data_IF_457123307159
#
_entry.id   IF_457123307159
#
_cell.length_a   1.000
_cell.length_b   1.000
_cell.length_c   1.000
_cell.angle_alpha   90.00
_cell.angle_beta   90.00
_cell.angle_gamma   90.00
#
_symmetry.space_group_name_H-M   'P 1'
#
loop_
_entity.id
_entity.type
_entity.pdbx_description
1 polymer ?
#
# COMPACT_ATOMS: atom_id res chain seq x y z
N UNK A 1 13.15 36.18 7.47
CA UNK A 1 12.95 34.88 7.95
C UNK A 1 14.26 34.10 7.84
N UNK A 2 14.56 33.55 8.97
CA UNK A 2 15.59 32.93 9.03
C UNK A 2 15.37 31.22 9.18
N UNK A 3 16.26 30.32 8.58
CA UNK A 3 16.09 29.04 8.51
C UNK A 3 16.11 28.42 9.78
N UNK A 4 14.98 27.47 9.91
CA UNK A 4 14.74 26.81 11.20
C UNK A 4 15.50 25.36 11.96
N UNK A 5 16.70 25.34 11.29
CA UNK A 5 17.61 24.84 11.59
C UNK A 5 18.89 25.35 11.60
N UNK A 6 19.26 26.54 11.02
CA UNK A 6 20.21 27.68 10.67
C UNK A 6 19.72 28.75 10.87
N UNK A 7 19.55 29.21 12.33
CA UNK A 7 19.23 30.43 12.83
C UNK A 7 20.32 31.72 11.74
N UNK A 8 21.31 31.08 11.32
CA UNK A 8 22.15 32.34 10.61
C UNK A 8 21.93 32.28 9.06
N UNK A 9 21.21 31.63 8.55
CA UNK A 9 21.11 31.72 7.09
C UNK A 9 19.55 32.13 6.49
N UNK A 10 19.60 32.43 5.95
CA UNK A 10 18.38 33.39 4.64
C UNK A 10 17.48 32.10 4.74
N UNK A 11 16.37 32.13 5.16
CA UNK A 11 15.32 31.04 4.03
C UNK A 11 14.64 31.06 2.91
N UNK A 12 15.21 30.27 2.11
CA UNK A 12 14.88 30.19 0.39
C UNK A 12 14.11 29.30 -0.12
N UNK A 13 13.43 28.43 0.63
CA UNK A 13 12.33 27.76 0.47
C UNK A 13 11.56 27.42 2.03
N UNK A 14 10.52 26.67 1.69
CA UNK A 14 9.31 26.36 2.64
C UNK A 14 9.11 24.66 3.10
N UNK A 15 9.01 24.59 3.97
CA UNK A 15 8.68 22.94 4.07
C UNK A 15 7.10 22.64 3.98
N UNK A 16 6.98 22.02 3.12
CA UNK A 16 5.54 21.47 2.51
C UNK A 16 4.14 20.77 3.41
N UNK A 17 4.82 20.38 4.59
CA UNK A 17 3.99 19.88 5.60
C UNK A 17 4.03 20.99 6.95
N UNK A 18 5.03 22.10 7.06
CA UNK A 18 5.04 22.87 8.26
C UNK A 18 4.84 23.95 8.15
N UNK A 19 5.47 24.45 6.73
CA UNK A 19 5.59 26.08 6.07
C UNK A 19 6.66 26.64 6.72
N UNK A 20 7.46 25.96 7.71
CA UNK A 20 8.88 26.87 8.35
C UNK A 20 9.68 26.70 6.61
N UNK A 21 10.24 28.25 7.37
CA UNK A 21 11.71 28.39 6.22
C UNK A 21 12.74 27.64 6.22
N UNK A 22 13.38 27.41 5.37
CA UNK A 22 14.94 26.20 4.98
C UNK A 22 15.74 27.12 4.30
N UNK A 23 17.03 26.77 4.70
CA UNK A 23 18.45 27.30 3.69
C UNK A 23 17.80 26.59 2.86
N UNK A 24 19.01 26.89 2.11
CA UNK A 24 19.05 26.27 0.58
C UNK A 24 19.76 24.81 0.20
N UNK A 25 20.84 24.76 1.69
CA UNK A 25 20.98 22.98 1.77
C UNK A 25 20.32 22.36 2.62
N UNK A 26 19.58 22.89 3.18
CA UNK A 26 18.41 21.91 3.81
C UNK A 26 17.28 21.93 3.06
N UNK A 27 16.69 22.53 1.99
CA UNK A 27 15.73 22.44 1.07
C UNK A 27 15.94 21.63 -0.14
N UNK A 28 17.40 21.41 -0.93
CA UNK A 28 18.09 20.52 -1.58
C UNK A 28 17.91 18.97 -0.87
N UNK A 29 18.21 19.11 0.66
CA UNK A 29 18.36 17.25 0.94
C UNK A 29 17.40 16.53 0.94
N UNK A 30 16.07 16.96 0.87
CA UNK A 30 15.02 15.87 0.85
C UNK A 30 13.76 16.28 -0.42
N UNK A 31 13.59 15.50 -1.15
CA UNK A 31 12.55 15.39 -2.08
C UNK A 31 11.31 15.15 -1.52
N UNK A 32 10.17 15.21 -1.56
CA UNK A 32 9.54 16.74 -2.10
C UNK A 32 10.39 17.89 -0.11
N UNK A 33 10.53 19.04 -0.70
CA UNK A 33 11.20 20.02 0.08
C UNK A 33 10.66 19.72 1.92
N UNK A 34 11.57 19.34 2.53
CA UNK A 34 10.64 18.80 4.16
C UNK A 34 12.16 19.16 4.68
N UNK A 35 11.58 19.68 6.45
CA UNK A 35 12.44 19.65 7.45
C UNK A 35 12.52 18.26 8.19
N UNK A 36 13.84 18.12 8.96
CA UNK A 36 14.22 16.64 8.92
C UNK A 36 13.49 16.15 9.67
N UNK A 37 12.42 16.83 10.90
CA UNK A 37 11.50 15.90 11.54
C UNK A 37 10.36 15.93 10.97
N UNK A 38 9.70 16.69 9.84
CA UNK A 38 8.49 16.64 8.99
C UNK A 38 9.17 15.40 8.11
N UNK A 39 10.34 15.00 8.03
CA UNK A 39 10.97 13.99 6.75
C UNK A 39 11.01 12.57 7.74
N UNK A 40 11.45 12.23 9.14
CA UNK A 40 11.09 10.94 9.95
C UNK A 40 9.96 10.95 10.08
N UNK A 41 9.26 11.71 10.38
CA UNK A 41 7.56 11.53 10.75
C UNK A 41 6.93 11.09 9.54
N UNK A 42 6.45 11.26 7.98
CA UNK A 42 6.52 11.07 7.08
C UNK A 42 7.15 9.72 6.86
N UNK A 43 8.19 9.32 6.49
CA UNK A 43 9.32 8.19 6.55
C UNK A 43 8.34 7.40 7.64
N UNK A 44 8.52 7.31 8.90
CA UNK A 44 7.50 6.56 10.10
C UNK A 44 6.29 6.33 9.70
N UNK A 45 5.26 6.89 9.17
CA UNK A 45 4.13 6.73 8.81
C UNK A 45 3.85 5.87 7.26
N UNK A 46 4.35 6.12 6.42
CA UNK A 46 4.77 5.38 5.49
C UNK A 46 4.99 4.22 6.13
N UNK A 47 5.55 3.44 6.41
CA UNK A 47 6.54 2.47 7.45
C UNK A 47 5.26 1.58 8.06
N UNK A 48 5.15 2.44 9.33
CA UNK A 48 3.65 1.60 9.61
C UNK A 48 2.21 1.17 9.10
N UNK A 49 2.12 2.05 7.68
CA UNK A 49 1.03 2.01 7.11
C UNK A 49 1.25 0.19 6.58
N UNK A 50 2.85 0.61 5.87
CA UNK A 50 3.27 -0.88 5.46
C UNK A 50 3.06 -1.81 6.05
N UNK A 51 3.55 -1.55 7.29
CA UNK A 51 3.60 -2.99 7.82
C UNK A 51 1.99 -3.47 8.88
N UNK A 52 1.30 -2.29 8.71
CA UNK A 52 0.10 -2.44 8.90
C UNK A 52 -1.04 -3.32 7.67
N UNK A 53 -0.40 -2.48 6.95
CA UNK A 53 -1.26 -3.44 5.43
C UNK A 53 -0.62 -4.82 5.44
N UNK A 54 0.72 -5.22 5.39
CA UNK A 54 1.09 -6.37 5.58
C UNK A 54 0.90 -7.45 6.53
N UNK A 55 0.63 -7.15 8.38
CA UNK A 55 0.34 -7.38 9.24
C UNK A 55 -1.44 -8.09 8.72
N UNK A 56 -2.41 -7.23 8.00
CA UNK A 56 -2.95 -7.40 7.88
C UNK A 56 -3.37 -8.52 6.34
N UNK A 57 -2.76 -8.86 5.40
CA UNK A 57 -2.40 -9.37 4.66
C UNK A 57 -2.02 -10.99 5.50
N UNK A 58 -0.76 -11.12 6.13
CA UNK A 58 -1.09 -12.10 7.32
C UNK A 58 -2.35 -12.85 7.88
N UNK A 59 -2.60 -11.69 8.12
CA UNK A 59 -4.04 -12.42 9.22
C UNK A 59 -5.25 -12.68 8.23
N UNK A 60 -5.47 -12.11 6.99
CA UNK A 60 -6.30 -12.94 5.62
C UNK A 60 -5.72 -14.09 5.68
N UNK A 61 -4.34 -14.49 5.21
CA UNK A 61 -3.67 -15.85 4.95
C UNK A 61 -4.40 -17.04 5.64
N UNK A 62 -4.22 -16.63 7.32
CA UNK A 62 -4.35 -17.23 8.49
C UNK A 62 -6.04 -17.66 8.12
N UNK A 63 -6.98 -16.46 8.15
CA UNK A 63 -8.18 -16.73 7.94
C UNK A 63 -8.36 -17.69 7.54
N UNK A 64 -8.18 -17.73 5.90
CA UNK A 64 -7.98 -18.37 4.90
C UNK A 64 -7.91 -19.37 5.03
N UNK A 65 -6.86 -20.10 5.75
CA UNK A 65 -6.24 -21.39 5.63
C UNK A 65 -6.93 -21.99 6.78
N UNK A 66 -7.62 -21.20 7.91
CA UNK A 66 -8.80 -21.74 8.58
C UNK A 66 -10.17 -21.96 7.93
N UNK A 67 -10.40 -21.37 7.58
CA UNK A 67 -11.80 -21.38 6.66
C UNK A 67 -11.52 -22.73 6.07
N UNK A 68 -11.00 -23.10 5.26
CA UNK A 68 -10.69 -23.91 4.47
C UNK A 68 -11.98 -23.90 3.21
N UNK A 69 -12.19 -22.54 2.48
CA UNK A 69 -13.66 -22.35 1.73
C UNK A 69 -13.44 -23.23 0.64
N UNK A 70 -11.91 -23.45 0.01
CA UNK A 70 -12.12 -24.06 -1.09
C UNK A 70 -11.75 -26.18 -1.29
N UNK A 71 -11.84 -26.22 -0.15
CA UNK A 71 -12.08 -27.93 0.06
C UNK A 71 -13.46 -28.39 -0.33
N UNK A 72 -13.25 -29.09 -1.68
CA UNK A 72 -14.35 -29.38 -1.97
C UNK A 72 -13.97 -30.63 -1.70
N UNK A 73 -15.38 -32.06 -1.61
CA UNK A 73 -15.17 -33.18 -0.98
C UNK A 73 -13.95 -33.60 -2.44
N UNK A 74 -12.76 -34.40 -2.26
CA UNK A 74 -11.76 -35.06 -2.70
C UNK A 74 -10.51 -34.12 -3.27
N UNK A 75 -10.40 -33.31 -2.51
CA UNK A 75 -8.95 -32.34 -2.86
C UNK A 75 -8.49 -31.60 -1.20
N UNK A 76 -8.00 -32.73 -0.05
CA UNK A 76 -7.67 -32.29 1.16
C UNK A 76 -6.63 -31.82 1.76
N UNK A 77 -5.52 -31.44 0.87
CA UNK A 77 -4.37 -30.83 0.87
C UNK A 77 -4.63 -29.19 0.48
N UNK A 78 -5.55 -28.83 -0.32
CA UNK A 78 -5.68 -27.14 -0.83
C UNK A 78 -5.75 -26.16 -0.05
N UNK A 79 -5.63 -26.50 1.35
CA UNK A 79 -5.25 -25.09 2.05
C UNK A 79 -4.51 -24.00 2.65
N UNK A 80 -3.53 -23.91 1.45
CA UNK A 80 -2.99 -23.07 1.01
C UNK A 80 -3.33 -22.09 0.19
N UNK A 81 -4.22 -22.69 -0.67
CA UNK A 81 -4.31 -22.16 -2.04
C UNK A 81 -5.72 -21.03 -1.53
N UNK A 82 -6.54 -21.60 -0.81
CA UNK A 82 -7.40 -20.74 -0.04
C UNK A 82 -7.14 -19.29 0.80
N UNK A 83 -6.11 -19.97 1.72
CA UNK A 83 -5.35 -18.36 2.28
C UNK A 83 -4.38 -17.71 1.23
N UNK A 84 -4.03 -17.91 0.06
CA UNK A 84 -3.91 -17.12 -1.11
C UNK A 84 -4.33 -16.48 -1.96
N UNK A 85 -5.40 -17.08 -2.15
CA UNK A 85 -6.78 -16.37 -2.72
C UNK A 85 -7.02 -15.37 -2.07
N UNK A 86 -7.59 -15.27 -0.87
CA UNK A 86 -7.84 -14.28 -0.03
C UNK A 86 -7.29 -13.39 -0.34
N UNK A 87 -5.39 -13.65 0.04
CA UNK A 87 -4.82 -12.69 0.15
C UNK A 87 -4.33 -12.14 -1.43
N UNK A 88 -4.33 -12.44 -2.12
CA UNK A 88 -4.90 -12.50 -3.69
C UNK A 88 -5.76 -11.26 -3.87
N UNK A 89 -7.24 -11.51 -3.37
CA UNK A 89 -8.05 -10.33 -3.68
C UNK A 89 -7.82 -9.11 -3.17
N UNK A 90 -7.60 -9.58 -1.87
CA UNK A 90 -6.88 -7.82 -1.14
C UNK A 90 -5.95 -6.72 -1.49
N UNK A 91 -5.03 -7.41 -2.26
CA UNK A 91 -3.85 -6.78 -2.68
C UNK A 91 -4.26 -6.86 -4.52
N UNK A 92 -4.74 -7.09 -4.99
CA UNK A 92 -5.74 -6.49 -6.07
C UNK A 92 -6.67 -5.75 -5.73
N UNK A 93 -7.05 -5.83 -5.15
CA UNK A 93 -8.16 -4.24 -4.94
C UNK A 93 -7.54 -3.20 -4.12
N UNK A 94 -6.38 -3.19 -3.97
CA UNK A 94 -5.36 -1.85 -3.44
C UNK A 94 -4.35 -1.58 -4.46
N UNK A 95 -4.29 -2.35 -5.56
CA UNK A 95 -3.68 -1.97 -6.83
C UNK A 95 -4.72 -1.99 -7.77
N UNK A 96 -5.75 -2.71 -7.82
CA UNK A 96 -6.66 -1.86 -9.01
C UNK A 96 -7.35 -0.51 -8.45
N UNK A 97 -7.73 -0.20 -7.26
CA UNK A 97 -7.80 1.23 -7.41
C UNK A 97 -7.30 2.29 -7.50
N UNK A 98 -5.76 1.80 -7.48
CA UNK A 98 -4.79 3.19 -7.85
C UNK A 98 -4.50 2.90 -9.60
N UNK A 99 -5.01 1.69 -10.19
CA UNK A 99 -4.59 1.77 -11.47
C UNK A 99 -5.21 2.09 -12.36
N UNK A 100 -6.71 1.69 -12.04
CA UNK A 100 -7.95 1.30 -12.56
C UNK A 100 -9.23 1.83 -11.56
N UNK A 101 -9.20 3.48 -11.84
CA UNK A 101 -10.67 4.06 -11.13
C UNK A 101 -11.93 3.97 -12.14
N UNK A 102 -12.17 2.59 -12.54
CA UNK A 102 -12.95 2.34 -13.42
C UNK A 102 -14.38 2.52 -12.42
N UNK A 103 -14.81 4.01 -12.68
CA UNK A 103 -16.37 3.66 -11.95
C UNK A 103 -18.02 3.68 -12.94
N UNK A 104 -18.50 3.12 -12.90
CA UNK A 104 -19.35 2.74 -14.10
C UNK A 104 -20.52 3.93 -13.63
N UNK A 105 -20.86 4.96 -14.41
CA UNK A 105 -21.65 6.17 -13.93
C UNK A 105 -23.31 5.49 -14.41
N UNK A 106 -23.46 4.90 -15.12
CA UNK A 106 -25.02 4.52 -15.65
C UNK A 106 -24.97 3.27 -15.91
N UNK A 107 -25.68 2.09 -15.52
CA UNK A 107 -26.11 0.82 -16.45
C UNK A 107 -27.35 0.03 -15.54
N UNK A 108 -27.86 -0.63 -16.63
CA UNK A 108 -29.36 -1.79 -16.07
C UNK A 108 -28.96 -2.99 -15.10
N UNK A 109 -29.57 -3.15 -13.88
CA UNK A 109 -29.49 -4.11 -12.99
C UNK A 109 -28.34 -5.35 -13.33
N UNK A 110 -28.69 -5.96 -14.69
CA UNK A 110 -27.75 -7.18 -15.13
C UNK A 110 -26.37 -6.70 -15.20
N UNK A 111 -26.44 -5.01 -16.20
CA UNK A 111 -25.01 -4.97 -16.11
C UNK A 111 -24.06 -4.43 -15.28
N UNK A 112 -24.40 -4.32 -14.04
CA UNK A 112 -24.11 -4.12 -12.99
C UNK A 112 -23.21 -5.50 -12.48
N UNK A 113 -24.32 -6.74 -12.62
CA UNK A 113 -23.72 -7.81 -11.71
C UNK A 113 -22.98 -8.42 -12.77
N UNK A 114 -22.73 -8.42 -14.29
CA UNK A 114 -21.71 -8.26 -15.29
C UNK A 114 -20.59 -8.02 -14.66
N UNK A 115 -20.61 -6.66 -14.45
CA UNK A 115 -19.30 -5.78 -14.54
C UNK A 115 -19.01 -6.04 -12.60
N UNK A 116 -19.53 -6.28 -11.91
CA UNK A 116 -19.02 -7.00 -10.57
C UNK A 116 -18.39 -8.05 -10.41
N UNK A 117 -18.71 -8.79 -11.08
CA UNK A 117 -18.19 -10.29 -11.83
C UNK A 117 -16.94 -10.08 -12.26
N UNK A 118 -16.95 -9.93 -13.18
CA UNK A 118 -15.43 -9.58 -13.97
C UNK A 118 -14.54 -8.68 -13.32
N UNK A 119 -14.81 -7.37 -12.46
CA UNK A 119 -14.50 -6.88 -11.76
C UNK A 119 -13.44 -8.45 -11.06
N UNK A 120 -14.52 -8.95 -10.11
CA UNK A 120 -14.01 -9.64 -9.10
C UNK A 120 -13.16 -10.05 -9.73
N UNK A 121 -13.08 -11.11 -10.70
CA UNK A 121 -12.60 -12.22 -11.74
C UNK A 121 -10.96 -11.19 -11.67
N UNK A 122 -10.79 -10.01 -12.84
CA UNK A 122 -9.75 -9.24 -13.12
C UNK A 122 -9.32 -9.10 -11.40
N UNK A 123 -9.74 -8.75 -10.16
CA UNK A 123 -8.67 -8.59 -9.15
C UNK A 123 -8.40 -9.57 -8.81
N UNK A 124 -9.00 -10.86 -8.33
CA UNK A 124 -8.37 -12.06 -8.41
C UNK A 124 -7.25 -12.20 -8.96
N UNK A 125 -7.23 -12.39 -10.79
CA UNK A 125 -5.90 -12.90 -10.92
C UNK A 125 -4.85 -11.48 -11.37
N UNK A 126 -5.61 -10.12 -11.09
CA UNK A 126 -4.07 -9.04 -10.67
C UNK A 126 -3.16 -9.57 -9.39
N UNK A 127 -4.48 -9.81 -8.49
CA UNK A 127 -4.02 -10.67 -7.15
C UNK A 127 -2.67 -11.36 -7.15
N UNK A 128 -3.35 -12.23 -8.10
CA UNK A 128 -2.28 -13.52 -7.58
C UNK A 128 -1.29 -13.22 -8.26
N UNK A 129 -0.90 -12.21 -8.79
CA UNK A 129 0.36 -11.79 -9.40
C UNK A 129 0.76 -10.60 -8.65
N UNK A 130 0.28 -10.04 -8.18
CA UNK A 130 0.66 -8.74 -7.39
C UNK A 130 0.95 -8.94 -6.04
N UNK A 131 0.61 -9.98 -5.09
CA UNK A 131 0.52 -10.53 -3.71
C UNK A 131 2.08 -11.13 -3.46
N UNK A 132 2.93 -11.39 -4.55
CA UNK A 132 4.44 -12.42 -4.20
C UNK A 132 5.69 -10.66 -4.32
N UNK A 133 4.82 -10.09 -5.10
CA UNK A 133 5.52 -8.50 -5.45
C UNK A 133 5.66 -7.50 -4.32
N UNK A 134 3.76 -7.49 -3.56
CA UNK A 134 3.71 -6.86 -2.35
C UNK A 134 4.20 -7.23 -0.96
N UNK A 135 4.41 -8.60 -0.94
CA UNK A 135 4.97 -9.34 0.15
C UNK A 135 6.62 -9.12 0.00
N UNK A 136 7.15 -9.14 -1.28
CA UNK A 136 8.91 -8.71 -1.36
C UNK A 136 9.04 -7.71 -1.12
N UNK A 137 8.18 -6.74 -1.47
CA UNK A 137 8.72 -4.79 -1.78
C UNK A 137 8.65 -4.31 -0.17
N UNK A 138 7.52 -5.36 0.53
CA UNK A 138 7.34 -5.48 2.13
C UNK A 138 8.35 -5.49 2.79
N UNK A 139 8.89 -6.98 2.72
CA UNK A 139 9.76 -6.81 3.40
C UNK A 139 11.26 -6.60 3.16
N UNK A 140 11.41 -6.22 1.75
CA UNK A 140 12.82 -5.16 1.28
C UNK A 140 12.86 -3.76 2.35
N UNK A 141 11.31 -3.08 2.21
CA UNK A 141 11.28 -1.81 3.20
C UNK A 141 11.73 -1.88 4.49
N UNK A 142 11.06 -2.83 4.81
CA UNK A 142 11.42 -3.31 6.16
C UNK A 142 13.24 -3.75 6.23
N UNK A 143 13.69 -4.68 5.90
CA UNK A 143 15.14 -4.39 5.71
C UNK A 143 16.20 -3.14 5.41
N UNK A 144 15.53 -2.32 4.09
CA UNK A 144 16.17 -0.46 4.57
C UNK A 144 15.20 -0.07 4.95
N UNK A 145 14.70 -0.19 6.04
CA UNK A 145 13.92 0.70 7.02
C UNK A 145 15.04 0.15 9.00
N UNK A 146 15.61 -0.40 8.87
CA UNK A 146 16.37 -1.39 9.86
C UNK A 146 18.21 -1.19 9.58
N UNK A 147 18.29 -0.71 8.47
CA UNK A 147 19.94 -0.58 7.86
C UNK A 147 20.00 1.39 7.88
#
# INVERSE_FOLDING_TARGET
>A
MNCFNHTQEPAVAQCSDCGKGLCPECAGKYQPILCTPCFQKRKCSEIWRSLFSLLFLIALFVIGFRWNFLATKGFEDMRWMSGYVLMAIWSGYLFAEKFIPYKMIAGTNWQWVFYYIFKLLLLVVIGVFTAPFTCLWAVYRIFKAFR
#
